data_IF_805508833082
#
_entry.id   IF_805508833082
#
_cell.length_a   1.000
_cell.length_b   1.000
_cell.length_c   1.000
_cell.angle_alpha   90.00
_cell.angle_beta   90.00
_cell.angle_gamma   90.00
#
_symmetry.space_group_name_H-M   'P 1'
#
loop_
_entity.id
_entity.type
_entity.pdbx_description
1 polymer ?
#
# COMPACT_ATOMS: atom_id res chain seq x y z
N UNK A 1 50.69 43.60 -5.75
CA UNK A 1 50.98 43.95 -4.02
C UNK A 1 51.35 45.02 -3.93
N UNK A 2 50.75 46.33 -3.15
CA UNK A 2 51.29 47.53 -2.71
C UNK A 2 52.53 47.30 -1.40
N UNK A 3 53.63 47.50 -2.09
CA UNK A 3 54.54 47.36 -0.56
C UNK A 3 54.43 48.62 0.32
N UNK A 4 53.59 48.05 1.42
CA UNK A 4 53.85 49.03 3.04
C UNK A 4 55.04 49.01 3.33
N UNK A 5 55.65 50.43 3.04
CA UNK A 5 57.08 50.68 4.14
C UNK A 5 56.62 51.08 5.13
N UNK A 6 57.01 50.52 6.49
CA UNK A 6 56.90 51.12 7.81
C UNK A 6 57.66 51.11 8.42
N UNK A 7 57.64 52.38 9.13
CA UNK A 7 58.68 52.11 10.50
C UNK A 7 60.43 53.04 10.07
N UNK A 8 60.23 53.92 8.82
CA UNK A 8 61.50 54.59 8.68
C UNK A 8 61.58 55.43 9.55
N UNK A 9 60.71 56.17 10.43
CA UNK A 9 61.45 56.97 10.83
C UNK A 9 61.30 56.83 13.01
N UNK A 10 60.92 55.27 13.69
CA UNK A 10 61.06 55.23 14.36
C UNK A 10 61.59 54.34 15.44
N UNK A 11 62.03 53.19 14.35
CA UNK A 11 63.07 52.37 14.66
C UNK A 11 62.09 51.03 15.06
N UNK A 12 60.71 51.53 15.14
CA UNK A 12 59.90 50.22 15.57
C UNK A 12 59.28 49.63 14.54
N UNK A 13 59.31 48.16 14.06
CA UNK A 13 59.00 47.42 13.52
C UNK A 13 57.49 46.98 13.90
N UNK A 14 56.37 47.78 12.89
CA UNK A 14 55.19 47.74 13.42
C UNK A 14 54.26 47.12 12.88
N UNK A 15 55.00 45.99 11.71
CA UNK A 15 54.20 45.02 11.06
C UNK A 15 54.75 43.76 11.83
N UNK A 16 55.76 43.75 12.29
CA UNK A 16 56.22 42.76 13.04
C UNK A 16 55.16 42.62 14.56
N UNK A 17 54.95 43.77 14.91
CA UNK A 17 54.03 43.61 16.22
C UNK A 17 52.70 43.41 16.11
N UNK A 18 52.05 43.75 14.50
CA UNK A 18 50.97 43.57 14.38
C UNK A 18 50.59 41.99 13.96
N UNK A 19 51.48 41.46 13.05
CA UNK A 19 51.73 39.91 13.15
C UNK A 19 51.48 39.43 14.23
N UNK A 20 52.64 39.71 15.13
CA UNK A 20 52.49 38.95 16.70
C UNK A 20 51.31 38.98 17.56
N UNK A 21 50.67 39.91 16.98
CA UNK A 21 49.14 40.47 18.14
C UNK A 21 48.00 39.76 17.01
N UNK A 22 48.02 39.40 16.02
CA UNK A 22 47.46 38.82 15.00
C UNK A 22 47.49 37.09 15.48
N UNK A 23 48.80 36.79 15.41
CA UNK A 23 49.00 35.30 15.76
C UNK A 23 48.48 35.19 17.11
N UNK A 24 48.85 35.61 18.18
CA UNK A 24 48.92 35.90 19.60
C UNK A 24 47.12 35.30 19.78
N UNK A 25 46.56 36.41 19.12
CA UNK A 25 44.88 36.61 18.79
C UNK A 25 44.19 35.00 17.98
N UNK A 26 44.39 34.77 16.83
CA UNK A 26 44.63 33.61 16.26
C UNK A 26 44.86 32.22 17.16
N UNK A 27 45.80 32.01 18.01
CA UNK A 27 45.87 30.85 18.84
C UNK A 27 44.76 30.93 19.75
N UNK A 28 44.40 32.15 20.21
CA UNK A 28 43.20 32.19 21.63
C UNK A 28 41.78 31.52 20.72
N UNK A 29 41.66 32.02 19.36
CA UNK A 29 40.53 31.19 18.63
C UNK A 29 40.45 30.48 18.25
N UNK A 30 41.99 29.86 17.78
CA UNK A 30 41.80 28.23 17.79
C UNK A 30 41.67 27.61 18.89
N UNK A 31 42.17 27.77 19.78
CA UNK A 31 42.05 27.06 21.37
C UNK A 31 40.07 26.78 21.26
N UNK A 32 39.77 28.31 21.13
CA UNK A 32 38.57 28.05 21.42
C UNK A 32 37.59 26.92 20.29
N UNK A 33 37.97 26.99 19.03
CA UNK A 33 37.30 26.19 18.32
C UNK A 33 37.61 24.46 18.71
N UNK A 34 38.82 24.40 18.92
CA UNK A 34 39.50 23.24 19.37
C UNK A 34 38.18 22.73 20.17
N UNK A 35 38.20 23.38 21.42
CA UNK A 35 37.52 23.29 22.51
C UNK A 35 35.99 22.94 22.53
N UNK A 36 35.31 23.56 21.20
CA UNK A 36 33.73 23.81 20.71
C UNK A 36 33.95 21.90 20.17
N UNK A 37 35.00 22.00 19.05
CA UNK A 37 35.00 21.05 18.30
C UNK A 37 34.86 19.28 19.16
N UNK A 38 35.77 19.47 20.24
CA UNK A 38 35.61 18.49 20.88
C UNK A 38 34.66 18.21 22.30
N UNK A 39 34.11 19.25 22.75
CA UNK A 39 32.44 19.28 22.87
C UNK A 39 31.34 18.79 22.12
N UNK A 40 31.49 19.38 21.02
CA UNK A 40 30.66 18.57 19.77
C UNK A 40 30.62 17.18 20.11
N UNK A 41 31.97 16.54 19.90
CA UNK A 41 32.55 14.88 19.86
C UNK A 41 31.62 14.46 21.29
N UNK A 42 32.12 14.93 22.30
CA UNK A 42 31.45 14.29 23.55
C UNK A 42 29.83 14.17 23.17
N UNK A 43 29.22 15.53 22.92
CA UNK A 43 27.69 15.60 22.81
C UNK A 43 27.44 14.64 21.61
N UNK A 44 27.67 14.06 20.79
CA UNK A 44 28.03 13.22 19.89
C UNK A 44 27.78 11.37 20.57
N UNK A 45 29.27 11.58 21.42
CA UNK A 45 29.25 10.33 22.25
C UNK A 45 28.09 9.69 22.97
N UNK A 46 27.82 10.97 24.09
CA UNK A 46 26.67 10.93 25.36
C UNK A 46 25.32 10.52 23.92
N UNK A 47 25.04 11.17 22.75
CA UNK A 47 24.13 11.11 22.06
C UNK A 47 23.58 9.21 21.81
N UNK A 48 25.01 9.23 21.19
CA UNK A 48 25.27 7.78 20.51
C UNK A 48 24.75 6.60 21.49
N UNK A 49 25.31 6.73 23.01
CA UNK A 49 25.22 5.93 24.11
C UNK A 49 24.00 5.93 24.28
N UNK A 50 23.59 7.35 24.34
CA UNK A 50 21.92 7.56 24.48
C UNK A 50 20.84 6.91 24.12
N UNK A 51 21.11 6.55 22.88
CA UNK A 51 20.34 5.91 22.13
C UNK A 51 20.07 4.65 22.17
N UNK A 52 21.17 3.89 22.38
CA UNK A 52 21.43 2.59 22.95
C UNK A 52 21.03 2.16 24.60
N UNK A 53 20.99 2.74 25.21
CA UNK A 53 20.61 2.54 26.21
C UNK A 53 19.11 2.82 26.49
N UNK A 54 18.45 3.84 25.67
CA UNK A 54 16.84 3.84 25.55
C UNK A 54 16.64 2.66 24.70
N UNK A 55 17.14 1.86 23.51
CA UNK A 55 16.81 0.50 22.91
C UNK A 55 16.84 -0.33 24.15
N UNK A 56 17.77 -0.72 24.95
CA UNK A 56 17.70 -1.53 26.60
C UNK A 56 16.73 -1.39 27.44
N UNK A 57 16.08 -0.01 27.47
CA UNK A 57 15.16 0.40 28.11
C UNK A 57 13.61 -0.20 27.76
N UNK A 58 13.59 0.35 25.94
CA UNK A 58 12.25 -0.31 25.16
C UNK A 58 12.20 -1.78 25.61
N UNK A 59 13.34 -2.25 25.37
CA UNK A 59 13.39 -4.71 25.36
C UNK A 59 13.10 -4.41 26.72
N UNK A 60 13.58 -3.83 28.09
CA UNK A 60 13.05 -4.53 29.46
C UNK A 60 11.61 -3.94 28.91
N UNK A 61 11.05 -3.07 28.70
CA UNK A 61 10.04 -2.57 29.28
C UNK A 61 8.93 -3.56 28.17
N UNK A 62 9.15 -3.96 27.52
CA UNK A 62 8.47 -5.41 26.71
C UNK A 62 8.58 -6.87 27.15
N UNK A 63 9.77 -6.78 28.26
CA UNK A 63 9.74 -8.04 29.06
C UNK A 63 8.68 -8.07 30.12
N UNK A 64 8.36 -6.81 30.64
CA UNK A 64 7.85 -6.96 31.99
C UNK A 64 6.52 -7.62 31.76
N UNK A 65 5.92 -7.49 30.65
CA UNK A 65 4.24 -8.09 30.01
C UNK A 65 4.49 -9.43 30.62
N UNK A 66 3.19 -10.22 30.44
CA UNK A 66 3.74 -11.64 30.71
C UNK A 66 3.40 -12.01 29.12
N UNK A 67 2.77 -11.15 28.45
CA UNK A 67 2.65 -11.35 26.94
C UNK A 67 4.14 -11.57 26.00
N UNK A 68 4.93 -11.26 27.08
CA UNK A 68 6.45 -11.42 25.83
C UNK A 68 6.44 -13.32 26.50
N UNK A 69 6.16 -13.83 27.42
CA UNK A 69 6.07 -15.17 28.15
C UNK A 69 5.12 -16.28 27.43
N UNK A 70 4.30 -15.47 26.69
CA UNK A 70 2.75 -16.61 26.51
C UNK A 70 2.98 -16.55 24.85
N UNK A 71 4.51 -16.73 24.56
CA UNK A 71 5.12 -16.74 22.44
C UNK A 71 4.20 -18.18 22.45
N UNK A 72 3.20 -18.14 20.75
CA UNK A 72 2.94 -19.67 20.38
C UNK A 72 3.14 -19.63 19.02
N UNK A 73 3.63 -21.05 18.66
CA UNK A 73 4.47 -21.57 17.27
C UNK A 73 3.08 -22.24 16.74
N UNK A 74 2.37 -22.24 15.61
CA UNK A 74 1.97 -23.25 14.55
C UNK A 74 2.70 -23.53 13.74
N UNK A 75 2.52 -25.26 13.00
CA UNK A 75 2.82 -25.86 12.19
C UNK A 75 1.65 -26.11 11.61
N UNK A 76 1.85 -26.18 10.56
CA UNK A 76 0.23 -26.71 8.94
C UNK A 76 1.02 -27.52 8.34
N UNK A 77 0.07 -28.37 8.31
CA UNK A 77 0.74 -30.17 7.27
C UNK A 77 0.17 -29.27 5.85
N UNK A 78 -0.07 -28.39 5.47
CA UNK A 78 -0.11 -27.50 3.98
C UNK A 78 0.01 -26.24 3.92
N UNK A 79 1.11 -25.90 3.63
CA UNK A 79 1.37 -24.50 3.72
C UNK A 79 0.73 -23.58 2.74
N UNK A 80 0.47 -24.96 1.47
CA UNK A 80 0.43 -24.20 -0.05
C UNK A 80 -0.96 -23.54 0.28
N UNK A 81 -1.99 -24.48 0.79
CA UNK A 81 -3.19 -24.12 0.88
C UNK A 81 -3.79 -22.97 2.18
N UNK A 82 -3.35 -22.88 3.53
CA UNK A 82 -3.50 -22.10 4.68
C UNK A 82 -2.40 -21.56 4.96
N UNK A 83 -2.07 -20.70 5.44
CA UNK A 83 -0.88 -20.32 6.63
C UNK A 83 -1.49 -19.85 8.05
N UNK A 84 -1.18 -20.17 9.34
CA UNK A 84 -1.13 -19.97 10.26
C UNK A 84 -0.45 -19.33 11.12
N UNK A 85 -1.32 -18.31 12.03
CA UNK A 85 0.46 -17.73 12.80
C UNK A 85 -1.10 -17.79 14.26
N UNK A 86 -0.08 -17.97 15.38
CA UNK A 86 -0.79 -17.77 16.70
C UNK A 86 -0.50 -16.08 17.58
N UNK A 87 -1.17 -15.82 18.13
CA UNK A 87 -1.73 -14.90 19.51
C UNK A 87 -1.34 -15.53 20.60
N UNK A 88 -0.91 -14.96 21.33
CA UNK A 88 -0.63 -15.75 22.81
C UNK A 88 -1.59 -16.26 23.72
N UNK A 89 -2.58 -16.02 23.11
CA UNK A 89 -3.69 -16.00 23.33
C UNK A 89 -4.42 -17.75 23.16
N UNK A 90 -3.87 -18.00 22.20
CA UNK A 90 -4.47 -19.10 21.13
C UNK A 90 -4.32 -20.57 22.60
N UNK A 91 -4.93 -21.38 22.52
CA UNK A 91 -4.85 -22.69 23.05
C UNK A 91 -4.09 -23.75 22.00
N UNK A 92 -3.32 -24.18 22.88
CA UNK A 92 -2.12 -25.38 22.70
C UNK A 92 -2.85 -26.01 22.33
N UNK A 93 -2.79 -27.28 21.28
CA UNK A 93 -3.83 -28.14 20.42
C UNK A 93 -3.27 -28.81 19.46
N UNK A 94 -4.35 -29.38 18.63
CA UNK A 94 -4.32 -29.91 17.20
C UNK A 94 -5.48 -29.59 16.59
N UNK A 95 -5.79 -28.77 15.86
CA UNK A 95 -7.15 -28.53 14.84
C UNK A 95 -7.04 -28.96 14.15
N UNK A 96 -8.42 -29.39 12.97
CA UNK A 96 -8.69 -29.18 11.80
C UNK A 96 -9.06 -28.54 11.22
N UNK A 97 -9.08 -28.16 9.89
CA UNK A 97 -9.17 -27.32 9.08
C UNK A 97 -9.42 -27.76 8.25
N UNK A 98 -10.78 -27.86 7.41
CA UNK A 98 -11.32 -27.44 5.90
C UNK A 98 -11.25 -26.06 5.03
N UNK A 99 -10.80 -26.03 3.65
CA UNK A 99 -11.12 -24.55 3.11
C UNK A 99 -12.11 -25.23 2.34
N UNK A 100 -13.22 -24.64 2.63
CA UNK A 100 -14.53 -24.98 1.60
C UNK A 100 -14.14 -24.44 0.25
N UNK A 101 -14.12 -23.12 0.68
CA UNK A 101 -13.82 -21.78 -0.59
C UNK A 101 -13.13 -20.61 -0.12
N UNK A 102 -12.36 -19.85 -1.51
CA UNK A 102 -11.84 -18.76 -1.00
C UNK A 102 -12.16 -17.85 -1.56
N UNK A 103 -12.10 -16.75 -0.90
CA UNK A 103 -13.20 -15.45 -0.94
C UNK A 103 -12.01 -14.66 -2.53
N UNK A 104 -12.55 -14.54 -3.60
CA UNK A 104 -12.51 -13.68 -4.74
C UNK A 104 -13.20 -12.54 -5.10
N UNK A 105 -12.99 -11.99 -5.99
CA UNK A 105 -13.39 -10.41 -6.33
C UNK A 105 -14.72 -10.67 -7.63
N UNK A 106 -15.61 -10.08 -7.81
CA UNK A 106 -16.35 -10.63 -9.00
C UNK A 106 -15.62 -9.55 -10.35
N UNK A 107 -15.46 -10.51 -11.43
CA UNK A 107 -14.81 -10.36 -11.94
C UNK A 107 -15.22 -10.03 -13.78
N UNK A 108 -15.34 -9.43 -14.68
CA UNK A 108 -15.98 -9.07 -15.84
C UNK A 108 -15.05 -8.84 -16.45
N UNK A 109 -14.49 -10.07 -17.52
CA UNK A 109 -14.03 -10.38 -18.64
C UNK A 109 -14.87 -9.87 -20.10
N UNK A 110 -15.04 -7.90 -20.82
CA UNK A 110 -16.19 -8.06 -21.68
C UNK A 110 -15.98 -8.66 -23.03
N UNK A 111 -16.97 -8.63 -23.91
CA UNK A 111 -16.45 -9.07 -25.15
C UNK A 111 -15.62 -8.54 -26.13
N UNK A 112 -14.85 -8.64 -27.38
CA UNK A 112 -14.32 -8.11 -27.99
C UNK A 112 -14.71 -7.03 -28.78
N UNK A 113 -14.40 -5.69 -28.78
CA UNK A 113 -14.52 -4.78 -29.20
C UNK A 113 -14.56 -5.06 -31.05
N UNK A 114 -15.55 -4.34 -31.84
CA UNK A 114 -15.17 -3.44 -32.92
C UNK A 114 -15.81 -2.78 -33.54
N UNK A 115 -14.96 -2.32 -34.79
CA UNK A 115 -15.53 -1.17 -35.50
C UNK A 115 -16.81 -1.36 -36.46
N UNK A 116 -17.50 -0.08 -35.95
CA UNK A 116 -19.15 -1.14 -36.77
C UNK A 116 -19.33 0.52 -37.67
N UNK A 117 -20.25 0.03 -38.64
CA UNK A 117 -20.65 1.11 -39.66
C UNK A 117 -22.45 0.53 -39.34
N UNK A 118 -22.93 2.15 -39.87
CA UNK A 118 -24.50 1.28 -39.93
C UNK A 118 -24.37 1.34 -41.33
N UNK A 119 -25.32 0.00 -41.89
CA UNK A 119 -25.60 -0.20 -43.38
C UNK A 119 -26.83 -0.02 -43.93
N UNK A 120 -27.51 0.43 -44.53
CA UNK A 120 -28.98 0.58 -45.34
C UNK A 120 -28.82 -0.74 -46.29
N UNK A 121 -29.94 -1.85 -45.32
CA UNK A 121 -30.29 -2.84 -46.21
C UNK A 121 -31.28 -2.72 -47.27
N UNK A 122 -31.41 -4.09 -48.44
CA UNK A 122 -32.13 -3.57 -49.40
C UNK A 122 -33.71 -3.42 -49.17
N UNK A 123 -34.14 -3.56 -48.31
CA UNK A 123 -35.59 -3.38 -47.42
C UNK A 123 -35.60 -2.41 -47.16
N UNK A 124 -35.05 -1.11 -46.77
CA UNK A 124 -34.51 0.10 -45.86
C UNK A 124 -34.48 -0.16 -44.73
N UNK A 125 -34.39 -1.12 -44.18
CA UNK A 125 -33.86 -1.46 -42.95
C UNK A 125 -32.45 -0.57 -42.64
N UNK A 126 -31.31 -0.54 -41.20
CA UNK A 126 -30.54 -0.52 -40.94
C UNK A 126 -29.99 -1.37 -40.09
N UNK A 127 -28.84 -1.79 -40.29
CA UNK A 127 -28.01 -2.54 -39.50
C UNK A 127 -26.50 -2.22 -39.19
N UNK A 128 -26.22 -3.12 -38.11
CA UNK A 128 -24.64 -2.38 -37.29
C UNK A 128 -23.82 -3.84 -38.28
N UNK A 129 -22.81 -3.23 -38.94
CA UNK A 129 -21.85 -4.67 -39.38
C UNK A 129 -20.89 -4.03 -38.84
N UNK A 130 -19.63 -5.40 -38.89
CA UNK A 130 -18.14 -4.78 -38.65
C UNK A 130 -17.61 -4.46 -39.68
N UNK A 131 -16.45 -3.34 -39.29
CA UNK A 131 -15.47 -2.77 -40.69
C UNK A 131 -14.35 -3.82 -40.74
N UNK A 132 -13.78 -3.38 -42.18
CA UNK A 132 -12.63 -4.38 -42.12
C UNK A 132 -11.33 -4.00 -40.84
N UNK A 133 -11.82 -2.58 -40.43
CA UNK A 133 -10.75 -2.50 -39.29
C UNK A 133 -9.67 -1.06 -40.17
N UNK A 134 -10.03 -1.11 -41.51
CA UNK A 134 -9.09 -0.31 -42.60
C UNK A 134 -9.48 0.98 -42.64
N UNK A 135 -8.67 2.57 -42.77
CA UNK A 135 -9.12 3.49 -43.38
C UNK A 135 -9.13 3.45 -44.51
N UNK A 136 -9.57 4.89 -45.35
CA UNK A 136 -9.69 4.57 -46.64
C UNK A 136 -8.26 4.47 -47.59
N UNK A 137 -7.29 5.13 -47.08
CA UNK A 137 -6.07 4.45 -47.54
C UNK A 137 -5.49 2.67 -46.96
N UNK A 138 -5.96 2.26 -46.22
CA UNK A 138 -5.62 1.08 -45.98
C UNK A 138 -4.75 0.77 -45.28
N UNK A 139 -5.27 1.67 -44.21
CA UNK A 139 -4.48 1.27 -43.05
C UNK A 139 -5.13 0.65 -41.92
N UNK A 140 -4.53 -0.45 -40.90
CA UNK A 140 -5.15 -1.10 -39.55
C UNK A 140 -5.59 0.10 -38.63
N UNK A 141 -7.04 0.51 -38.21
CA UNK A 141 -7.45 1.63 -37.22
C UNK A 141 -7.11 0.29 -36.19
N UNK A 142 -6.99 0.69 -35.22
CA UNK A 142 -6.37 0.25 -33.90
C UNK A 142 -7.58 0.92 -32.67
N UNK A 143 -8.03 -0.09 -32.12
CA UNK A 143 -9.02 0.05 -30.84
C UNK A 143 -7.93 0.55 -30.05
N UNK A 144 -8.19 1.96 -29.24
CA UNK A 144 -7.91 2.62 -28.09
C UNK A 144 -8.65 3.00 -27.39
N UNK A 145 -7.72 3.40 -25.99
CA UNK A 145 -8.65 4.60 -25.32
C UNK A 145 -9.18 5.15 -25.35
N UNK A 146 -8.86 5.99 -26.83
CA UNK A 146 -9.12 7.28 -27.29
C UNK A 146 -10.11 7.06 -28.21
N UNK A 147 -10.65 5.39 -28.67
CA UNK A 147 -11.96 5.62 -29.59
C UNK A 147 -12.82 6.05 -29.07
N UNK A 148 -13.95 7.19 -30.16
CA UNK A 148 -15.28 6.97 -29.49
C UNK A 148 -16.24 6.21 -29.81
N UNK A 149 -17.23 5.95 -28.95
CA UNK A 149 -18.75 5.12 -28.67
C UNK A 149 -18.59 5.09 -30.08
N UNK A 150 -19.11 6.30 -31.25
CA UNK A 150 -19.67 6.54 -32.55
C UNK A 150 -18.73 5.08 -33.35
N UNK A 151 -17.60 5.40 -33.20
CA UNK A 151 -16.80 4.36 -34.30
C UNK A 151 -17.05 2.63 -33.93
N UNK A 152 -17.67 2.48 -32.64
CA UNK A 152 -18.00 1.34 -31.91
C UNK A 152 -19.41 0.96 -33.11
N UNK A 153 -20.00 2.12 -33.43
CA UNK A 153 -21.54 1.73 -34.25
C UNK A 153 -22.70 2.75 -32.92
N UNK A 154 -22.25 3.29 -32.21
CA UNK A 154 -23.20 3.77 -31.47
C UNK A 154 -23.05 5.24 -31.17
N UNK A 155 -24.23 5.81 -32.74
CA UNK A 155 -24.46 6.79 -33.07
C UNK A 155 -25.84 7.88 -32.88
N UNK A 156 -26.35 7.32 -31.90
CA UNK A 156 -27.65 7.44 -31.32
C UNK A 156 -27.62 9.19 -30.81
N UNK A 157 -28.03 10.14 -31.64
CA UNK A 157 -28.31 11.28 -30.95
C UNK A 157 -28.06 11.81 -29.49
N UNK A 158 -28.65 11.26 -28.76
CA UNK A 158 -28.59 11.45 -27.36
C UNK A 158 -27.83 10.32 -25.92
N UNK A 159 -27.46 11.21 -25.32
CA UNK A 159 -26.81 10.27 -23.88
C UNK A 159 -27.76 9.39 -23.84
N UNK A 160 -27.04 8.26 -23.50
CA UNK A 160 -27.95 6.59 -22.53
C UNK A 160 -27.42 6.79 -21.80
N UNK A 161 -27.68 6.05 -20.34
CA UNK A 161 -27.55 5.62 -19.41
C UNK A 161 -27.24 4.01 -19.16
N UNK A 162 -25.99 3.83 -18.50
CA UNK A 162 -26.37 2.27 -18.10
C UNK A 162 -25.84 2.18 -16.34
N UNK A 163 -26.65 1.11 -15.82
CA UNK A 163 -26.82 1.08 -14.33
C UNK A 163 -25.52 0.00 -13.66
N UNK A 164 -24.91 0.51 -12.68
CA UNK A 164 -24.09 -0.23 -12.18
C UNK A 164 -24.59 -0.74 -10.55
N UNK A 165 -24.72 -2.02 -10.80
CA UNK A 165 -25.63 -2.26 -9.25
C UNK A 165 -24.68 -2.74 -8.66
N UNK A 166 -23.89 -2.11 -6.90
CA UNK A 166 -22.72 -2.50 -6.26
C UNK A 166 -23.36 -2.46 -4.85
N UNK A 167 -22.90 -2.60 -3.63
CA UNK A 167 -23.56 -3.00 -2.55
C UNK A 167 -22.54 -2.21 -1.92
N UNK A 168 -23.34 -1.14 -0.89
CA UNK A 168 -21.96 -0.03 0.26
C UNK A 168 -21.61 -0.51 1.32
N UNK A 169 -20.64 0.08 2.41
CA UNK A 169 -20.30 0.00 3.37
C UNK A 169 -20.88 -0.42 3.91
N UNK A 170 -22.08 -0.44 4.02
CA UNK A 170 -23.31 -1.24 5.06
C UNK A 170 -23.98 -2.77 4.68
N UNK A 171 -23.60 -2.94 3.50
CA UNK A 171 -24.50 -4.04 2.70
C UNK A 171 -25.68 -3.77 2.36
N UNK A 172 -26.11 -2.32 1.73
CA UNK A 172 -27.06 -2.24 1.01
C UNK A 172 -27.03 -1.80 -0.24
N UNK A 173 -27.59 -2.34 -1.46
CA UNK A 173 -28.09 -2.18 -3.13
C UNK A 173 -27.83 -1.31 -3.12
N UNK A 174 -26.88 -0.69 -4.06
CA UNK A 174 -26.63 0.34 -4.86
C UNK A 174 -26.90 0.94 -6.13
N UNK A 175 -27.97 1.21 -6.55
CA UNK A 175 -27.78 1.06 -8.23
C UNK A 175 -27.21 2.76 -8.40
N UNK A 176 -25.47 2.92 -8.99
CA UNK A 176 -25.06 3.93 -9.48
C UNK A 176 -25.53 3.98 -11.18
N UNK A 177 -25.25 5.44 -11.87
CA UNK A 177 -25.89 5.25 -13.19
C UNK A 177 -24.72 6.10 -14.04
N UNK A 178 -24.46 5.32 -15.01
CA UNK A 178 -22.82 5.99 -15.80
C UNK A 178 -23.81 6.15 -17.53
N UNK A 179 -23.86 7.96 -17.50
CA UNK A 179 -24.60 8.59 -18.91
C UNK A 179 -23.05 8.81 -19.66
N UNK A 180 -23.25 8.52 -20.85
CA UNK A 180 -22.23 8.13 -22.13
C UNK A 180 -23.18 8.48 -22.99
N UNK A 181 -22.51 9.24 -23.98
CA UNK A 181 -22.48 9.59 -25.60
C UNK A 181 -22.00 9.00 -26.41
N UNK A 182 -22.39 9.36 -27.72
CA UNK A 182 -21.55 8.78 -29.17
C UNK A 182 -20.57 9.29 -29.39
N UNK A 183 -19.78 10.41 -28.66
CA UNK A 183 -18.61 11.40 -28.40
C UNK A 183 -17.82 10.82 -27.67
N UNK A 184 -18.69 10.28 -26.36
CA UNK A 184 -18.04 9.18 -25.24
C UNK A 184 -16.64 8.44 -25.52
N UNK A 185 -15.05 8.57 -24.93
CA UNK A 185 -14.44 7.42 -25.60
C UNK A 185 -14.56 6.02 -24.65
N UNK A 186 -13.86 5.61 -24.90
CA UNK A 186 -13.56 4.29 -24.24
C UNK A 186 -12.66 4.35 -22.86
N UNK A 187 -11.95 5.37 -22.49
CA UNK A 187 -11.24 5.91 -21.49
C UNK A 187 -12.46 6.50 -20.94
N UNK A 188 -13.71 7.59 -21.53
CA UNK A 188 -14.43 7.65 -20.90
C UNK A 188 -15.09 6.93 -19.63
N UNK A 189 -16.21 5.44 -20.46
CA UNK A 189 -16.30 4.42 -20.02
C UNK A 189 -15.43 3.85 -18.71
N UNK A 190 -14.32 4.01 -19.13
CA UNK A 190 -13.19 2.99 -17.83
C UNK A 190 -13.20 4.14 -16.94
N UNK A 191 -13.05 5.98 -17.07
CA UNK A 191 -13.32 6.46 -16.06
C UNK A 191 -14.47 6.92 -14.92
N UNK A 192 -15.38 6.68 -15.92
CA UNK A 192 -17.12 6.40 -14.88
C UNK A 192 -17.52 5.48 -14.27
N UNK A 193 -16.75 4.00 -14.75
CA UNK A 193 -16.76 2.79 -13.52
C UNK A 193 -16.36 2.87 -12.90
N UNK A 194 -14.81 3.25 -12.67
CA UNK A 194 -13.90 3.76 -12.04
C UNK A 194 -14.38 4.90 -10.69
N UNK A 195 -14.89 5.68 -11.39
CA UNK A 195 -15.70 6.49 -10.44
C UNK A 195 -17.05 5.90 -9.39
N UNK A 196 -17.54 5.00 -9.85
CA UNK A 196 -18.84 4.46 -9.17
C UNK A 196 -17.94 2.90 -8.48
N UNK A 197 -17.10 3.28 -8.76
CA UNK A 197 -16.54 2.08 -6.82
C UNK A 197 -16.07 0.83 -7.87
N UNK A 198 -15.46 0.83 -9.04
CA UNK A 198 -15.49 -0.77 -9.64
C UNK A 198 -13.76 -0.66 -9.54
N UNK A 199 -12.61 -1.45 -9.88
CA UNK A 199 -11.70 -1.26 -10.88
C UNK A 199 -12.27 -1.29 -12.75
N UNK A 200 -11.57 -0.96 -13.31
CA UNK A 200 -12.07 -1.05 -14.95
C UNK A 200 -10.28 -0.59 -15.38
N UNK A 201 -10.57 -1.57 -16.70
CA UNK A 201 -9.07 -1.17 -17.60
C UNK A 201 -9.80 -1.82 -19.07
N UNK A 202 -8.83 -0.56 -19.60
CA UNK A 202 -9.34 -1.02 -21.36
C UNK A 202 -7.78 -2.01 -21.73
N UNK A 203 -7.87 -3.22 -22.44
CA UNK A 203 -6.52 -3.88 -23.09
C UNK A 203 -6.81 -3.13 -24.33
N UNK A 204 -6.53 -2.67 -24.94
CA UNK A 204 -6.14 -2.32 -26.37
C UNK A 204 -5.24 -3.32 -27.28
N UNK A 205 -4.33 -4.21 -26.81
CA UNK A 205 -4.02 -4.85 -27.65
C UNK A 205 -4.84 -6.54 -27.83
N UNK A 206 -5.65 -6.63 -27.04
CA UNK A 206 -6.44 -7.77 -27.27
C UNK A 206 -8.47 -7.09 -27.70
N UNK A 207 -8.37 -5.86 -27.36
CA UNK A 207 -9.39 -4.87 -27.73
C UNK A 207 -10.59 -5.21 -26.28
N UNK A 208 -10.70 -5.55 -25.58
CA UNK A 208 -11.53 -5.96 -24.23
C UNK A 208 -11.41 -4.74 -23.19
N UNK A 209 -12.64 -4.79 -22.66
CA UNK A 209 -12.69 -3.81 -21.36
C UNK A 209 -12.59 -5.26 -20.44
N UNK A 210 -11.69 -4.70 -18.65
CA UNK A 210 -11.74 -5.59 -17.70
C UNK A 210 -11.97 -4.73 -16.65
N UNK A 211 -13.39 -5.18 -16.09
CA UNK A 211 -13.88 -4.78 -15.05
C UNK A 211 -13.98 -5.40 -13.81
N UNK A 212 -13.51 -5.35 -12.25
CA UNK A 212 -14.08 -6.10 -11.36
C UNK A 212 -13.87 -5.12 -10.07
N UNK A 213 -14.73 -6.20 -9.24
CA UNK A 213 -14.82 -5.11 -7.52
C UNK A 213 -13.92 -5.04 -7.30
N UNK A 214 -13.84 -3.68 -6.51
CA UNK A 214 -12.70 -3.43 -5.80
C UNK A 214 -11.63 -4.31 -4.24
N UNK A 215 -12.94 -5.04 -4.00
CA UNK A 215 -12.80 -5.68 -2.69
C UNK A 215 -13.16 -7.42 -3.01
N UNK A 216 -12.68 -8.28 -2.20
CA UNK A 216 -13.69 -9.68 -2.56
C UNK A 216 -15.13 -10.15 -1.77
N UNK A 217 -15.04 -11.22 -1.91
CA UNK A 217 -16.68 -11.35 -1.61
C UNK A 217 -18.15 -10.96 -1.92
N UNK A 218 -19.09 -12.02 -1.61
CA UNK A 218 -19.99 -11.73 -2.14
C UNK A 218 -20.80 -10.49 -2.18
N UNK A 219 -21.14 -9.63 -1.10
CA UNK A 219 -21.25 -8.71 -1.15
C UNK A 219 -21.02 -7.52 -1.81
N UNK A 220 -19.60 -7.49 -2.13
CA UNK A 220 -18.52 -6.73 -2.80
C UNK A 220 -18.76 -6.94 -4.72
N UNK A 221 -19.64 -8.03 -4.46
CA UNK A 221 -20.08 -8.43 -6.53
C UNK A 221 -21.01 -6.82 -6.88
N UNK A 222 -20.82 -6.89 -8.02
CA UNK A 222 -21.36 -5.86 -9.28
C UNK A 222 -21.93 -6.24 -10.03
N UNK A 223 -22.58 -5.93 -10.64
CA UNK A 223 -23.65 -6.35 -12.42
C UNK A 223 -23.65 -4.69 -12.86
N UNK A 224 -23.64 -4.92 -14.12
CA UNK A 224 -23.78 -3.79 -15.02
C UNK A 224 -25.01 -3.85 -15.97
N UNK A 225 -26.07 -3.39 -16.40
CA UNK A 225 -27.16 -3.34 -17.28
C UNK A 225 -27.42 -2.31 -17.76
N UNK A 226 -28.29 -2.48 -18.75
CA UNK A 226 -28.89 -1.25 -19.65
C UNK A 226 -29.78 -0.60 -18.49
N UNK A 227 -29.73 0.51 -18.29
CA UNK A 227 -30.78 1.14 -17.86
C UNK A 227 -32.26 1.30 -18.28
N UNK A 228 -33.51 1.17 -17.35
CA UNK A 228 -34.80 1.64 -17.94
C UNK A 228 -34.82 2.58 -17.07
N UNK A 229 -34.94 3.44 -16.10
CA UNK A 229 -34.65 4.45 -15.48
C UNK A 229 -33.82 5.70 -15.98
N UNK A 230 -34.20 6.90 -15.90
CA UNK A 230 -33.42 7.99 -15.86
C UNK A 230 -33.45 8.82 -14.97
N UNK A 231 -32.91 9.81 -14.07
CA UNK A 231 -32.59 10.95 -13.56
C UNK A 231 -33.06 11.90 -13.98
N UNK A 232 -33.84 12.43 -13.78
CA UNK A 232 -34.53 14.20 -14.29
C UNK A 232 -34.63 15.17 -12.81
N UNK A 233 -34.14 16.43 -13.42
CA UNK A 233 -34.60 17.88 -12.97
C UNK A 233 -35.99 17.42 -12.22
N UNK A 234 -36.68 17.50 -10.91
CA UNK A 234 -38.13 17.62 -10.45
C UNK A 234 -38.13 18.80 -10.97
N UNK A 235 -39.43 19.09 -11.19
CA UNK A 235 -40.16 20.58 -11.52
C UNK A 235 -41.57 20.38 -10.32
N UNK A 236 -41.84 21.43 -9.99
CA UNK A 236 -43.03 21.79 -9.98
C UNK A 236 -44.44 21.83 -10.27
N UNK A 237 -45.60 22.53 -9.94
CA UNK A 237 -46.66 21.77 -10.69
C UNK A 237 -46.71 23.40 -11.88
N UNK A 238 -46.15 24.40 -11.82
CA UNK A 238 -45.82 25.66 -12.68
C UNK A 238 -44.27 25.14 -13.52
N UNK A 239 -43.18 24.10 -13.60
CA UNK A 239 -42.51 24.24 -14.65
C UNK A 239 -41.19 24.59 -14.08
N UNK A 240 -41.33 24.97 -12.76
CA UNK A 240 -40.40 25.62 -12.35
C UNK A 240 -39.45 24.12 -11.68
N UNK A 241 -37.65 24.50 -11.30
CA UNK A 241 -36.92 23.42 -10.55
C UNK A 241 -36.84 23.44 -9.07
N UNK A 242 -37.90 22.36 -8.51
CA UNK A 242 -37.00 22.20 -7.44
C UNK A 242 -35.76 22.18 -6.84
N UNK A 243 -35.83 22.86 -5.43
CA UNK A 243 -34.42 22.72 -5.19
C UNK A 243 -34.53 22.57 -3.94
N UNK A 244 -33.61 21.91 -2.87
CA UNK A 244 -33.60 21.38 -1.62
C UNK A 244 -32.88 23.07 -1.07
N UNK A 245 -33.11 22.21 0.68
CA UNK A 245 -32.68 23.67 1.40
C UNK A 245 -31.30 24.45 1.33
N UNK A 246 -30.23 23.73 0.45
CA UNK A 246 -28.87 24.16 -0.01
C UNK A 246 -29.00 24.66 -0.90
N UNK A 247 -30.31 24.23 -1.65
CA UNK A 247 -30.58 25.18 -3.13
C UNK A 247 -29.75 24.21 -4.65
N UNK A 248 -29.61 22.84 -4.53
CA UNK A 248 -29.67 22.22 -5.10
C UNK A 248 -30.78 21.52 -5.47
N UNK A 249 -30.51 21.58 -7.06
CA UNK A 249 -31.76 20.69 -7.79
C UNK A 249 -32.28 19.39 -7.29
N UNK A 250 -33.41 19.32 -7.06
CA UNK A 250 -33.97 17.91 -6.84
C UNK A 250 -33.92 17.42 -7.87
N UNK A 251 -33.41 15.96 -7.73
CA UNK A 251 -33.48 14.76 -9.27
C UNK A 251 -34.95 13.65 -9.09
N UNK A 252 -35.69 13.69 -9.69
CA UNK A 252 -36.32 12.39 -9.52
C UNK A 252 -36.03 11.48 -10.78
N UNK A 253 -36.48 10.43 -10.55
CA UNK A 253 -36.04 9.17 -10.81
C UNK A 253 -37.93 8.77 -12.12
N UNK A 254 -37.42 8.53 -13.83
CA UNK A 254 -38.69 8.03 -14.02
C UNK A 254 -38.14 7.26 -14.91
N UNK A 255 -39.25 6.43 -15.42
CA UNK A 255 -39.22 5.70 -16.96
C UNK A 255 -38.25 6.02 -18.15
N UNK A 256 -37.38 5.18 -18.59
CA UNK A 256 -37.26 4.98 -19.90
C UNK A 256 -38.23 5.33 -20.88
N UNK A 257 -38.63 6.08 -22.14
CA UNK A 257 -39.02 5.11 -23.00
C UNK A 257 -38.14 4.01 -23.67
N UNK A 258 -39.41 3.51 -24.39
CA UNK A 258 -38.57 1.71 -25.25
C UNK A 258 -37.53 2.35 -25.89
N UNK A 259 -37.53 3.70 -26.67
CA UNK A 259 -36.64 3.81 -27.49
C UNK A 259 -35.11 4.25 -26.57
N UNK A 260 -35.55 4.81 -25.41
CA UNK A 260 -34.21 5.12 -24.96
C UNK A 260 -33.69 3.55 -23.98
N UNK A 261 -34.42 2.73 -23.59
CA UNK A 261 -34.15 1.37 -22.70
C UNK A 261 -33.30 0.93 -24.35
N UNK A 262 -34.02 0.95 -25.41
CA UNK A 262 -33.22 0.47 -26.50
C UNK A 262 -31.65 0.60 -26.78
N UNK A 263 -31.44 1.91 -26.63
CA UNK A 263 -30.29 3.03 -26.84
C UNK A 263 -29.26 1.90 -25.99
N UNK A 264 -29.83 2.06 -24.49
CA UNK A 264 -29.20 1.78 -23.82
C UNK A 264 -28.38 0.39 -23.35
N UNK A 265 -29.53 -0.72 -24.36
CA UNK A 265 -29.18 -2.45 -24.63
C UNK A 265 -28.05 -1.87 -25.61
N UNK A 266 -28.47 -1.27 -26.91
CA UNK A 266 -27.28 -1.12 -27.50
C UNK A 266 -25.81 -0.55 -27.39
N UNK A 267 -25.93 0.11 -26.30
CA UNK A 267 -24.65 0.24 -25.69
C UNK A 267 -23.88 -0.52 -25.28
N UNK A 268 -24.39 -1.09 -23.96
CA UNK A 268 -24.22 -2.10 -23.60
C UNK A 268 -23.30 -3.34 -24.24
N UNK A 269 -24.46 -3.83 -25.43
CA UNK A 269 -23.71 -4.82 -26.01
C UNK A 269 -22.91 -4.46 -27.07
N UNK A 270 -22.59 -2.92 -27.69
CA UNK A 270 -21.67 -2.62 -28.35
C UNK A 270 -20.30 -2.31 -27.20
N UNK A 271 -20.12 -2.11 -25.78
CA UNK A 271 -19.56 -1.54 -25.35
C UNK A 271 -18.71 -3.66 -24.80
N UNK A 272 -19.61 -4.48 -24.95
CA UNK A 272 -18.85 -5.69 -24.80
C UNK A 272 -19.41 -6.18 -23.24
N UNK A 273 -20.15 -5.76 -22.52
CA UNK A 273 -20.62 -5.76 -21.15
C UNK A 273 -21.49 -6.68 -20.88
N UNK A 274 -22.18 -6.81 -21.82
CA UNK A 274 -23.31 -7.48 -21.56
C UNK A 274 -23.57 -9.34 -22.01
N UNK A 275 -23.50 -9.58 -20.39
CA UNK A 275 -23.19 -10.98 -20.48
C UNK A 275 -24.45 -12.32 -20.76
N UNK A 276 -25.54 -11.64 -20.87
CA UNK A 276 -26.65 -12.23 -20.94
C UNK A 276 -26.53 -12.54 -22.89
N UNK A 277 -26.52 -11.41 -23.45
CA UNK A 277 -26.83 -11.13 -25.07
C UNK A 277 -25.76 -11.59 -25.72
N UNK A 278 -25.55 -12.48 -26.93
CA UNK A 278 -24.80 -11.76 -27.81
C UNK A 278 -25.39 -11.43 -29.29
N UNK A 279 -25.52 -10.30 -29.11
CA UNK A 279 -26.29 -9.52 -30.33
C UNK A 279 -25.26 -8.92 -31.15
N UNK A 280 -24.26 -8.43 -30.90
CA UNK A 280 -22.87 -8.21 -31.27
C UNK A 280 -21.59 -9.00 -31.67
N UNK A 281 -21.82 -10.49 -31.19
CA UNK A 281 -20.99 -11.86 -31.07
C UNK A 281 -19.43 -11.21 -30.38
N UNK A 282 -19.86 -10.36 -29.18
CA UNK A 282 -18.77 -10.44 -28.10
C UNK A 282 -19.76 -10.03 -26.49
N UNK A 283 -20.06 -11.11 -26.41
CA UNK A 283 -20.47 -11.21 -24.99
C UNK A 283 -19.40 -11.32 -24.06
N UNK A 284 -20.06 -10.52 -22.69
CA UNK A 284 -19.06 -10.62 -21.75
C UNK A 284 -19.22 -12.03 -21.04
N UNK A 285 -17.88 -12.55 -20.34
CA UNK A 285 -17.77 -13.72 -18.91
C UNK A 285 -17.91 -12.78 -17.88
N UNK A 286 -18.34 -13.26 -16.71
CA UNK A 286 -18.83 -12.40 -15.46
C UNK A 286 -18.36 -13.91 -14.52
N UNK A 287 -17.62 -13.90 -13.56
CA UNK A 287 -17.07 -14.40 -12.75
C UNK A 287 -17.40 -13.40 -11.35
N UNK A 288 -18.61 -14.34 -10.80
CA UNK A 288 -19.10 -13.36 -9.27
C UNK A 288 -18.14 -13.59 -8.51
N UNK A 289 -18.37 -12.87 -7.48
CA UNK A 289 -17.90 -12.21 -5.99
C UNK A 289 -17.89 -13.63 -5.24
N UNK A 290 -17.54 -14.18 -4.35
CA UNK A 290 -17.82 -15.19 -3.29
C UNK A 290 -16.99 -15.11 -2.18
N UNK A 291 -17.55 -15.64 -1.10
CA UNK A 291 -17.02 -15.32 -0.11
C UNK A 291 -16.00 -16.71 0.73
N UNK A 292 -14.53 -16.59 1.34
CA UNK A 292 -14.24 -17.61 1.65
C UNK A 292 -15.46 -18.36 2.80
N UNK A 293 -15.11 -19.73 3.10
CA UNK A 293 -15.90 -20.60 3.87
C UNK A 293 -15.00 -21.40 4.13
N UNK A 294 -14.58 -21.49 5.34
CA UNK A 294 -13.92 -22.94 6.11
C UNK A 294 -14.61 -23.67 7.00
N UNK A 295 -13.96 -24.70 7.80
CA UNK A 295 -15.00 -25.55 8.78
C UNK A 295 -13.50 -25.48 9.45
N UNK A 296 -13.45 -25.19 10.54
CA UNK A 296 -12.07 -25.02 11.78
C UNK A 296 -13.11 -25.81 13.13
N UNK A 297 -12.79 -27.48 12.80
CA UNK A 297 -12.78 -28.51 14.11
C UNK A 297 -14.39 -28.65 13.65
N UNK A 298 -14.88 -28.46 12.88
CA UNK A 298 -16.61 -29.03 12.11
C UNK A 298 -17.39 -27.75 12.45
N UNK A 299 -16.63 -26.47 13.01
CA UNK A 299 -17.65 -24.99 12.94
C UNK A 299 -17.04 -24.38 11.59
N UNK A 300 -18.50 -24.51 11.15
CA UNK A 300 -18.00 -23.51 9.36
C UNK A 300 -18.09 -21.95 10.03
N UNK A 301 -16.87 -20.93 9.42
CA UNK A 301 -16.79 -20.18 9.22
C UNK A 301 -16.81 -18.89 7.93
N UNK A 302 -17.81 -17.91 7.68
CA UNK A 302 -17.72 -17.34 6.78
C UNK A 302 -16.58 -16.30 6.50
N UNK A 303 -15.71 -15.37 5.94
CA UNK A 303 -15.74 -14.16 6.11
C UNK A 303 -15.26 -13.59 4.39
N UNK A 304 -15.63 -12.41 4.02
CA UNK A 304 -15.16 -11.62 2.77
C UNK A 304 -13.86 -11.65 2.64
N UNK A 305 -13.16 -11.84 3.37
CA UNK A 305 -11.45 -12.29 2.86
C UNK A 305 -11.17 -13.31 3.08
N UNK A 306 -9.79 -13.89 2.35
CA UNK A 306 -9.28 -15.19 3.01
C UNK A 306 -8.80 -14.95 3.98
N UNK A 307 -8.91 -14.00 5.38
CA UNK A 307 -8.25 -14.27 6.61
C UNK A 307 -9.18 -14.44 7.47
N UNK A 308 -9.40 -15.10 8.82
CA UNK A 308 -9.88 -15.05 9.45
C UNK A 308 -9.27 -15.16 11.08
N UNK A 309 -9.94 -14.80 11.80
CA UNK A 309 -9.46 -14.51 13.42
C UNK A 309 -9.99 -14.81 14.28
N UNK A 310 -9.25 -16.56 14.24
CA UNK A 310 -10.54 -17.25 15.63
C UNK A 310 -9.48 -17.69 16.53
N UNK A 311 -10.41 -17.77 17.60
CA UNK A 311 -9.73 -18.31 18.98
C UNK A 311 -8.36 -17.63 19.36
N UNK A 312 -8.03 -16.60 18.85
CA UNK A 312 -6.26 -16.29 18.96
C UNK A 312 -5.72 -17.00 17.79
N UNK A 313 -5.87 -17.25 16.98
CA UNK A 313 -5.48 -18.20 15.28
C UNK A 313 -5.85 -17.00 14.53
N UNK A 314 -4.88 -16.77 13.05
CA UNK A 314 -5.32 -16.10 12.64
C UNK A 314 -4.48 -17.31 10.72
N UNK A 315 -5.81 -17.41 10.31
CA UNK A 315 -5.54 -18.17 9.48
C UNK A 315 -5.87 -17.26 7.76
N UNK A 316 -5.33 -17.70 7.14
CA UNK A 316 -5.14 -17.29 5.97
C UNK A 316 -5.00 -18.24 4.96
N UNK A 317 -6.27 -18.55 4.16
CA UNK A 317 -6.67 -19.65 3.33
C UNK A 317 -5.84 -18.69 1.78
N UNK A 318 -5.71 -19.69 0.88
CA UNK A 318 -4.94 -19.49 -0.54
C UNK A 318 -5.12 -20.49 -1.77
N UNK A 319 -6.11 -21.95 -0.75
CA UNK A 319 -6.07 -22.68 -1.76
C UNK A 319 -7.61 -23.57 -0.90
N UNK A 320 -8.18 -24.91 -2.06
CA UNK A 320 -9.44 -25.51 -1.36
C UNK A 320 -9.04 -26.68 -1.00
N UNK A 321 -9.11 -27.46 0.03
CA UNK A 321 -8.86 -29.10 0.46
C UNK A 321 -10.34 -29.57 -0.47
N UNK A 322 -11.46 -29.37 -0.16
CA UNK A 322 -12.42 -30.29 -0.43
C UNK A 322 -13.41 -29.52 -1.45
N UNK A 323 -13.42 -30.06 -2.74
CA UNK A 323 -13.85 -29.50 -3.86
C UNK A 323 -15.61 -29.65 -3.41
N UNK A 324 -16.30 -28.73 -3.26
CA UNK A 324 -17.69 -28.65 -2.60
C UNK A 324 -18.50 -27.85 -3.50
N UNK A 325 -19.61 -28.21 -3.99
CA UNK A 325 -20.60 -27.68 -5.18
C UNK A 325 -20.71 -26.12 -4.08
N UNK A 326 -21.74 -26.49 -3.18
CA UNK A 326 -22.44 -25.22 -2.33
C UNK A 326 -21.36 -24.96 -1.31
N UNK A 327 -20.03 -24.43 -0.90
CA UNK A 327 -19.91 -24.26 0.65
C UNK A 327 -20.33 -23.84 1.60
N UNK A 328 -21.10 -22.92 0.91
CA UNK A 328 -22.12 -21.98 2.16
C UNK A 328 -23.26 -22.98 2.49
N UNK A 329 -23.87 -24.20 2.28
CA UNK A 329 -24.70 -25.08 2.31
C UNK A 329 -23.92 -26.21 2.98
N UNK A 330 -22.80 -26.72 2.73
CA UNK A 330 -22.27 -28.31 2.45
C UNK A 330 -22.41 -28.60 4.48
N UNK A 331 -22.88 -30.01 4.34
CA UNK A 331 -22.53 -30.83 5.55
C UNK A 331 -21.67 -31.05 5.82
N UNK A 332 -20.99 -30.46 6.79
CA UNK A 332 -19.40 -30.85 7.57
C UNK A 332 -18.95 -32.21 8.11
N UNK A 333 -20.29 -32.91 8.07
CA UNK A 333 -20.24 -34.48 8.20
C UNK A 333 -19.71 -35.06 7.34
N UNK A 334 -19.92 -34.67 6.30
CA UNK A 334 -20.06 -35.23 4.83
C UNK A 334 -17.87 -35.02 5.07
N UNK A 335 -17.59 -34.46 5.04
CA UNK A 335 -15.75 -33.68 4.80
C UNK A 335 -15.30 -35.08 5.48
N UNK A 336 -13.89 -35.38 3.91
CA UNK A 336 -12.87 -36.29 4.71
C UNK A 336 -11.86 -36.05 5.75
N UNK A 337 -12.11 -36.59 6.70
CA UNK A 337 -10.57 -35.85 7.49
C UNK A 337 -10.00 -35.85 6.94
N UNK A 338 -8.76 -36.85 5.83
CA UNK A 338 -8.04 -36.76 5.38
C UNK A 338 -7.18 -35.88 4.31
N UNK A 339 -8.10 -35.12 4.49
CA UNK A 339 -7.96 -34.09 3.14
C UNK A 339 -8.19 -32.81 4.11
N UNK A 340 -7.93 -32.51 5.61
CA UNK A 340 -7.97 -31.42 6.56
C UNK A 340 -6.75 -31.42 6.69
N UNK A 341 -6.48 -29.74 6.70
CA UNK A 341 -5.15 -29.43 7.32
C UNK A 341 -4.90 -29.17 8.53
N UNK A 342 -4.09 -30.12 8.78
CA UNK A 342 -3.47 -30.19 10.51
C UNK A 342 -2.86 -28.84 10.94
N UNK A 343 -3.52 -28.46 12.05
CA UNK A 343 -2.51 -27.27 12.50
C UNK A 343 -2.50 -27.39 13.97
N UNK A 344 -1.13 -27.17 14.68
CA UNK A 344 -0.37 -27.95 16.00
C UNK A 344 -0.47 -26.27 16.42
N UNK A 345 -0.99 -26.19 17.66
CA UNK A 345 -0.32 -24.79 18.21
C UNK A 345 0.48 -25.40 19.18
N UNK A 346 1.72 -24.93 19.54
CA UNK A 346 2.56 -25.43 21.24
C UNK A 346 3.07 -23.96 21.73
N UNK A 347 3.67 -23.94 22.87
CA UNK A 347 4.45 -22.84 23.42
C UNK A 347 5.58 -22.90 22.56
N UNK A 348 5.66 -21.39 22.42
CA UNK A 348 7.27 -21.28 21.68
C UNK A 348 8.49 -21.30 22.79
N UNK A 349 8.57 -21.99 23.41
CA UNK A 349 9.51 -21.99 24.62
C UNK A 349 11.40 -21.23 23.58
N UNK A 350 11.40 -21.84 22.52
CA UNK A 350 12.54 -21.36 21.88
C UNK A 350 12.75 -19.53 21.53
N UNK A 351 11.66 -19.33 21.00
CA UNK A 351 11.35 -17.78 21.07
C UNK A 351 11.32 -17.18 21.96
N UNK A 352 10.57 -17.59 23.28
CA UNK A 352 10.92 -16.96 24.60
C UNK A 352 12.14 -16.59 25.10
N UNK A 353 13.18 -17.95 24.98
CA UNK A 353 14.20 -18.15 25.41
C UNK A 353 15.50 -17.18 24.06
N UNK A 354 15.28 -16.97 22.80
CA UNK A 354 15.54 -15.89 22.36
C UNK A 354 15.43 -14.72 22.59
N UNK A 355 14.48 -14.25 22.72
CA UNK A 355 14.11 -12.84 23.61
C UNK A 355 14.78 -12.68 24.87
N UNK A 356 14.72 -13.28 25.50
CA UNK A 356 15.58 -13.69 26.98
C UNK A 356 16.81 -13.19 26.10
N UNK A 357 17.44 -14.24 25.72
CA UNK A 357 19.27 -14.37 25.57
C UNK A 357 19.29 -12.41 24.43
N UNK A 358 18.56 -12.59 23.81
CA UNK A 358 18.69 -11.35 23.23
C UNK A 358 18.95 -9.86 24.27
N UNK A 359 18.31 -9.64 24.78
CA UNK A 359 18.26 -8.95 25.68
C UNK A 359 19.65 -9.02 26.57
N UNK A 360 20.13 -10.25 27.29
CA UNK A 360 21.39 -10.28 28.10
C UNK A 360 22.26 -10.49 26.84
N UNK A 361 21.97 -10.18 25.89
CA UNK A 361 23.16 -9.77 25.18
C UNK A 361 23.72 -8.70 24.67
N UNK A 362 22.32 -7.95 24.22
CA UNK A 362 22.25 -6.27 24.71
C UNK A 362 22.61 -5.72 25.90
N UNK A 363 22.16 -5.92 26.55
CA UNK A 363 22.97 -5.44 28.31
C UNK A 363 24.41 -5.91 28.48
N UNK A 364 24.93 -7.01 27.89
CA UNK A 364 26.18 -7.44 28.03
C UNK A 364 26.84 -5.80 27.36
N UNK A 365 26.38 -6.07 26.11
CA UNK A 365 27.15 -4.96 25.20
C UNK A 365 27.05 -3.87 25.81
N UNK A 366 26.32 -3.21 26.03
CA UNK A 366 25.88 -1.62 27.12
C UNK A 366 27.29 -1.94 27.96
N UNK A 367 26.84 -2.57 29.11
CA UNK A 367 28.01 -2.60 29.64
C UNK A 367 29.51 -2.53 29.36
N UNK A 368 29.58 -3.71 28.64
CA UNK A 368 31.17 -3.53 28.19
C UNK A 368 31.29 -2.25 27.29
N UNK A 369 30.60 -1.22 26.54
CA UNK A 369 30.98 -0.42 25.69
C UNK A 369 30.86 0.70 26.73
N UNK A 370 30.05 1.06 28.02
CA UNK A 370 29.80 1.99 29.23
C UNK A 370 31.50 1.45 29.93
N UNK A 371 31.61 0.63 30.04
CA UNK A 371 33.14 -0.14 30.89
C UNK A 371 34.09 0.45 29.75
N UNK A 372 33.94 0.26 28.84
CA UNK A 372 35.25 0.44 27.88
C UNK A 372 35.75 2.19 27.75
N UNK A 373 34.48 3.19 27.67
CA UNK A 373 34.29 4.41 27.40
C UNK A 373 34.81 4.98 29.10
N UNK A 374 34.21 4.65 29.87
CA UNK A 374 34.74 5.04 31.59
C UNK A 374 36.59 5.06 31.78
N UNK A 375 36.66 3.45 31.22
CA UNK A 375 38.18 2.92 31.47
C UNK A 375 39.04 3.12 30.36
N UNK A 376 38.73 4.28 29.33
CA UNK A 376 39.72 4.66 28.14
C UNK A 376 40.78 4.96 28.73
N UNK A 377 41.54 4.67 27.69
CA UNK A 377 43.19 5.64 27.57
C UNK A 377 43.16 7.12 27.49
N UNK A 378 44.36 7.83 27.99
CA UNK A 378 44.05 9.24 28.09
C UNK A 378 44.20 9.51 26.57
N UNK A 379 43.86 11.02 26.22
CA UNK A 379 44.43 11.14 24.82
C UNK A 379 45.50 12.42 24.71
N UNK A 380 46.10 12.05 26.38
CA UNK A 380 47.09 12.87 26.50
C UNK A 380 47.32 14.08 26.02
N UNK A 381 48.10 14.50 25.73
CA UNK A 381 48.73 16.08 24.27
C UNK A 381 47.85 16.14 23.15
N UNK A 382 46.72 15.15 22.81
CA UNK A 382 46.06 14.70 21.38
C UNK A 382 45.17 15.97 21.45
N UNK A 383 45.00 17.09 20.54
CA UNK A 383 43.52 18.20 20.54
C UNK A 383 43.13 17.88 19.03
N UNK A 384 42.15 18.36 18.84
CA UNK A 384 41.18 18.40 17.59
C UNK A 384 42.23 19.13 16.76
N UNK A 385 42.51 18.87 15.43
CA UNK A 385 42.74 19.06 14.43
C UNK A 385 42.40 20.52 13.75
N UNK A 386 42.83 21.49 13.55
CA UNK A 386 42.56 22.82 12.64
C UNK A 386 42.71 22.20 11.41
N UNK A 387 41.70 23.16 10.28
CA UNK A 387 41.79 23.19 8.88
C UNK A 387 43.29 22.77 8.21
N UNK A 388 44.34 23.68 8.81
CA UNK A 388 45.55 23.84 8.74
C UNK A 388 46.23 22.87 8.37
N UNK A 389 45.71 22.27 9.89
CA UNK A 389 46.67 21.11 10.41
C UNK A 389 46.19 19.68 9.51
N UNK A 390 44.80 19.40 9.51
CA UNK A 390 44.60 18.52 8.58
C UNK A 390 44.74 18.52 7.19
N UNK A 391 45.41 19.69 6.77
CA UNK A 391 45.87 20.07 4.89
C UNK A 391 46.85 19.29 4.93
N UNK A 392 47.65 18.88 6.13
CA UNK A 392 49.11 19.04 6.40
C UNK A 392 49.60 17.06 6.33
N UNK A 393 47.80 16.31 6.09
CA UNK A 393 47.82 15.02 7.18
C UNK A 393 47.01 14.56 6.04
N UNK A 394 47.46 12.63 6.23
CA UNK A 394 46.43 12.15 5.02
C UNK A 394 45.11 11.58 6.00
N UNK A 395 44.11 11.30 5.48
CA UNK A 395 43.17 11.13 6.35
C UNK A 395 42.83 9.83 7.09
N UNK A 396 43.66 9.35 6.47
CA UNK A 396 43.92 7.73 7.80
C UNK A 396 44.69 8.32 8.67
N UNK A 397 45.08 9.47 8.88
CA UNK A 397 46.20 9.99 10.09
C UNK A 397 45.67 10.99 10.71
N UNK A 398 44.31 11.85 10.31
CA UNK A 398 43.46 12.22 11.01
C UNK A 398 42.77 11.36 11.56
N UNK A 399 42.19 10.46 10.58
CA UNK A 399 41.17 9.45 11.53
C UNK A 399 42.00 8.87 13.18
N UNK A 400 42.93 8.39 12.71
CA UNK A 400 43.65 8.09 14.10
C UNK A 400 43.94 8.95 15.15
N UNK A 401 44.10 9.95 14.85
CA UNK A 401 44.71 11.28 15.81
C UNK A 401 43.43 11.51 16.15
N UNK A 402 42.18 12.20 15.40
CA UNK A 402 40.91 12.45 16.43
C UNK A 402 40.10 11.32 16.76
N UNK A 403 40.23 9.94 16.47
CA UNK A 403 40.19 8.78 17.39
C UNK A 403 40.40 8.50 18.62
N UNK A 404 41.67 8.77 18.91
CA UNK A 404 42.06 8.82 19.91
C UNK A 404 42.13 10.00 21.19
N UNK A 405 41.69 10.84 20.77
CA UNK A 405 40.63 12.06 21.30
C UNK A 405 39.12 11.36 21.72
N UNK A 406 38.38 11.29 20.49
CA UNK A 406 37.16 10.83 20.67
C UNK A 406 36.77 9.36 21.35
N UNK A 407 37.46 8.73 21.52
CA UNK A 407 37.68 7.08 22.60
C UNK A 407 37.67 7.95 23.96
N UNK A 408 38.99 8.83 24.35
CA UNK A 408 38.89 9.53 25.58
C UNK A 408 37.48 10.35 26.33
N UNK A 409 36.96 10.76 25.30
CA UNK A 409 35.89 12.14 26.04
C UNK A 409 34.97 11.46 26.93
N UNK A 410 34.92 10.28 27.69
CA UNK A 410 34.01 9.96 28.53
C UNK A 410 34.85 9.17 29.35
N UNK A 411 36.19 9.06 29.42
CA UNK A 411 37.01 8.45 29.95
C UNK A 411 36.81 9.45 31.75
N UNK A 412 36.19 8.67 32.82
CA UNK A 412 35.95 8.90 34.24
C UNK A 412 34.46 9.74 34.23
N UNK A 413 34.18 9.95 33.10
CA UNK A 413 32.84 10.66 33.22
C UNK A 413 32.14 10.35 34.47
N UNK A 414 31.69 11.06 35.12
CA UNK A 414 30.86 11.25 36.50
C UNK A 414 29.51 10.61 36.51
N UNK A 415 28.86 10.70 35.58
CA UNK A 415 27.57 10.41 34.77
C UNK A 415 27.49 9.16 34.33
N UNK A 416 28.86 8.53 33.89
CA UNK A 416 29.01 7.39 33.25
C UNK A 416 29.45 6.24 33.97
N UNK A 417 30.02 6.75 35.21
CA UNK A 417 30.02 6.11 36.17
C UNK A 417 29.61 5.44 37.35
N UNK A 418 28.33 6.77 37.60
CA UNK A 418 26.91 6.74 37.73
C UNK A 418 26.01 5.57 37.47
N UNK A 419 25.97 5.35 35.99
CA UNK A 419 25.23 4.35 35.21
C UNK A 419 25.59 2.97 35.33
N UNK A 420 27.41 3.00 35.27
CA UNK A 420 27.84 1.24 35.78
C UNK A 420 27.50 0.85 36.61
N UNK A 421 27.45 1.68 37.44
CA UNK A 421 27.27 1.56 39.48
C UNK A 421 25.79 0.98 39.68
N UNK A 422 24.71 1.59 38.33
CA UNK A 422 23.39 1.33 38.82
C UNK A 422 22.60 0.34 37.76
N UNK A 423 23.75 -0.21 36.59
CA UNK A 423 23.44 -1.37 36.04
C UNK A 423 24.09 -2.57 36.29
#
# INVERSE_FOLDING_TARGET
MAMRVSGINSGLDTDAIVQELVSAYSQKTEKYTKEQTKLGWKQEAWKNLNTKVYSLYNSVGKLRYSSAYSMKKTTVSDTTKATVTASGDAVNGTQKLHVLSTAQSGYLTGGKLALRKEVTNADGTTSLEKTDGRDEDGNIIKITSETKLSALGYTDGKDTTLDVHTTNEKGEAVTQKITLGKDSTIQDVVSALRENGLNASFDENNGRLFVSSKDTGKAADFTISASTTKKIPKTDDDGNLVKDKDGNVVMEEIEMSDDESASSKKLLGLLGLDTVNNTYDNQAVKIDGRDAVISLNGVKYTNTTNDFAINGLNVSVTGVTDDVTDPENVDLSTLDDSTAITITTTTDSQGIYDKVKDFLTEYNNIINEITKLYNADSAGSYEPLTDDEKDKMSDTEIEKWETKIKDSLLRRDTSLGTILNSM
#
